data_IF_748077996500
#
_entry.id   IF_748077996500
#
_cell.length_a   1.000
_cell.length_b   1.000
_cell.length_c   1.000
_cell.angle_alpha   90.00
_cell.angle_beta   90.00
_cell.angle_gamma   90.00
#
_symmetry.space_group_name_H-M   'P 1'
#
loop_
_entity.id
_entity.type
_entity.pdbx_description
1 polymer ?
#
# COMPACT_ATOMS: atom_id res chain seq x y z
N UNK A 1 -40.80 6.43 32.42
CA UNK A 1 -41.28 7.57 32.10
C UNK A 1 -39.66 8.17 31.75
N UNK A 2 -39.25 8.97 32.50
CA UNK A 2 -38.16 9.84 31.93
C UNK A 2 -36.63 8.55 31.17
N UNK A 3 -36.63 7.64 32.14
CA UNK A 3 -35.90 6.60 31.33
C UNK A 3 -36.04 6.17 29.62
N UNK A 4 -36.99 6.34 29.45
CA UNK A 4 -37.73 6.27 28.02
C UNK A 4 -37.57 7.04 26.87
N UNK A 5 -37.96 8.55 27.30
CA UNK A 5 -37.63 9.77 26.55
C UNK A 5 -35.87 9.97 26.34
N UNK A 6 -35.44 9.62 27.55
CA UNK A 6 -33.83 9.44 27.28
C UNK A 6 -32.99 8.29 26.13
N UNK A 7 -33.89 7.17 26.10
CA UNK A 7 -33.53 6.21 25.38
C UNK A 7 -34.55 6.46 23.88
N UNK A 8 -35.21 7.59 23.51
CA UNK A 8 -35.91 7.52 22.43
C UNK A 8 -34.89 8.66 22.14
N UNK A 9 -34.00 9.80 22.65
CA UNK A 9 -33.38 10.35 21.96
C UNK A 9 -32.02 9.98 21.66
N UNK A 10 -31.72 9.34 22.55
CA UNK A 10 -30.01 8.82 21.90
C UNK A 10 -30.23 7.46 20.40
N UNK A 11 -31.88 7.02 20.69
CA UNK A 11 -32.21 6.39 19.10
C UNK A 11 -32.17 7.66 18.14
N UNK A 12 -33.26 8.43 18.51
CA UNK A 12 -32.86 9.52 16.99
C UNK A 12 -31.68 9.85 16.72
N UNK A 13 -30.68 10.11 17.51
CA UNK A 13 -29.17 10.70 17.58
C UNK A 13 -28.16 9.79 16.91
N UNK A 14 -28.12 8.50 17.29
CA UNK A 14 -28.12 7.25 16.36
C UNK A 14 -28.67 6.53 14.76
N UNK A 15 -29.55 7.78 14.62
CA UNK A 15 -30.09 6.66 12.82
C UNK A 15 -29.01 8.30 12.06
N UNK A 16 -28.66 7.61 11.23
CA UNK A 16 -27.88 8.07 10.37
C UNK A 16 -28.71 8.64 9.54
N UNK A 17 -28.81 10.35 9.40
CA UNK A 17 -29.30 10.79 8.57
C UNK A 17 -29.02 11.01 7.32
N UNK A 18 -29.95 10.20 6.68
CA UNK A 18 -30.22 10.26 5.34
C UNK A 18 -30.15 11.68 5.09
N UNK A 19 -28.96 12.45 3.70
CA UNK A 19 -28.91 13.44 3.89
C UNK A 19 -30.58 13.82 3.19
N UNK A 20 -31.05 15.32 3.87
CA UNK A 20 -32.42 15.73 3.10
C UNK A 20 -32.06 15.58 1.61
N UNK A 21 -33.08 15.34 0.68
CA UNK A 21 -32.88 15.66 -1.06
C UNK A 21 -32.75 17.10 -0.89
N UNK A 22 -31.53 17.10 -0.66
CA UNK A 22 -31.32 19.25 -1.17
C UNK A 22 -31.71 19.53 -2.70
N UNK A 23 -33.06 20.53 -2.65
CA UNK A 23 -33.08 21.11 -4.15
C UNK A 23 -31.83 21.63 -4.89
N UNK A 24 -30.83 20.53 -4.95
CA UNK A 24 -29.64 21.06 -5.67
C UNK A 24 -29.05 21.00 -6.74
N UNK A 25 -28.61 21.19 -7.75
CA UNK A 25 -28.23 21.20 -8.63
C UNK A 25 -28.74 19.67 -9.64
N UNK A 26 -29.21 19.67 -10.10
CA UNK A 26 -29.71 18.44 -11.08
C UNK A 26 -28.42 17.91 -11.77
N UNK A 27 -26.89 16.90 -11.08
CA UNK A 27 -26.20 16.36 -11.11
C UNK A 27 -26.70 14.85 -11.90
N UNK A 28 -27.90 14.46 -11.92
CA UNK A 28 -28.19 13.16 -12.59
C UNK A 28 -27.16 12.91 -14.17
N UNK A 29 -27.29 14.11 -14.54
CA UNK A 29 -26.32 13.62 -16.09
C UNK A 29 -25.00 13.81 -15.91
N UNK A 30 -24.29 14.06 -14.83
CA UNK A 30 -22.66 13.99 -14.84
C UNK A 30 -22.91 12.46 -13.96
N UNK A 31 -23.65 12.02 -13.08
CA UNK A 31 -23.63 11.79 -12.51
C UNK A 31 -23.57 10.15 -13.00
N UNK A 32 -24.25 9.80 -14.31
CA UNK A 32 -24.38 8.70 -15.21
C UNK A 32 -23.34 9.02 -16.21
N UNK A 33 -22.84 10.14 -16.66
CA UNK A 33 -21.87 9.88 -17.53
C UNK A 33 -20.28 9.23 -16.74
N UNK A 34 -20.14 10.13 -15.00
CA UNK A 34 -19.10 9.09 -13.96
C UNK A 34 -19.29 7.75 -14.18
N UNK A 35 -20.40 6.93 -13.67
CA UNK A 35 -20.60 6.01 -13.99
C UNK A 35 -20.35 5.01 -14.94
N UNK A 36 -21.13 5.93 -16.61
CA UNK A 36 -20.95 4.46 -17.43
C UNK A 36 -19.52 4.99 -18.23
N UNK A 37 -18.79 6.07 -18.18
CA UNK A 37 -17.71 6.61 -18.99
C UNK A 37 -16.38 6.24 -17.79
N UNK A 38 -16.47 7.20 -16.78
CA UNK A 38 -15.05 7.04 -15.49
C UNK A 38 -15.16 5.84 -15.01
N UNK A 39 -16.08 5.26 -14.25
CA UNK A 39 -15.66 3.79 -13.61
C UNK A 39 -15.79 2.74 -14.42
N UNK A 40 -15.75 2.70 -15.68
CA UNK A 40 -14.75 1.49 -15.94
C UNK A 40 -13.52 1.50 -16.46
N UNK A 41 -13.18 2.68 -16.76
CA UNK A 41 -11.93 2.90 -17.28
C UNK A 41 -11.02 3.04 -15.79
N UNK A 42 -11.46 3.82 -15.05
CA UNK A 42 -10.78 3.56 -13.62
C UNK A 42 -10.82 2.04 -12.89
N UNK A 43 -11.65 1.45 -13.13
CA UNK A 43 -10.71 0.31 -12.76
C UNK A 43 -10.03 -0.86 -13.37
N UNK A 44 -10.03 -0.45 -14.78
CA UNK A 44 -9.43 -1.01 -15.78
C UNK A 44 -8.02 -0.66 -15.35
N UNK A 45 -7.78 0.93 -15.13
CA UNK A 45 -6.34 1.14 -15.20
C UNK A 45 -5.91 0.62 -13.72
N UNK A 46 -6.42 0.82 -12.81
CA UNK A 46 -6.56 0.42 -10.80
C UNK A 46 -5.96 -1.05 -11.41
N UNK A 47 -7.39 -2.07 -11.90
CA UNK A 47 -6.95 -3.49 -11.92
C UNK A 47 -5.51 -4.00 -12.00
N UNK A 48 -4.98 -2.93 -13.54
CA UNK A 48 -3.51 -3.78 -14.10
C UNK A 48 -2.63 -2.88 -13.07
N UNK A 49 -3.05 -1.76 -13.08
CA UNK A 49 -1.42 -1.55 -11.69
C UNK A 49 -1.60 -1.80 -10.21
N UNK A 50 -2.78 -2.74 -9.89
CA UNK A 50 -3.07 -3.40 -8.58
C UNK A 50 -2.36 -5.01 -9.20
N UNK A 51 -2.42 -5.25 -9.75
CA UNK A 51 -2.21 -6.95 -10.33
C UNK A 51 -0.15 -6.22 -10.50
N UNK A 52 0.36 -5.80 -10.83
CA UNK A 52 1.88 -5.05 -11.10
C UNK A 52 2.37 -4.69 -9.70
N UNK A 53 1.45 -4.32 -8.67
CA UNK A 53 1.54 -3.96 -7.31
C UNK A 53 2.05 -5.19 -6.66
N UNK A 54 1.00 -5.90 -6.84
CA UNK A 54 0.99 -7.57 -6.02
C UNK A 54 2.03 -8.10 -6.15
N UNK A 55 2.76 -8.06 -7.52
CA UNK A 55 3.61 -8.79 -7.90
C UNK A 55 4.87 -8.17 -7.38
N UNK A 56 5.27 -7.06 -8.08
CA UNK A 56 6.47 -6.19 -7.24
C UNK A 56 6.48 -5.85 -6.29
N UNK A 57 5.81 -6.36 -5.10
CA UNK A 57 5.95 -6.42 -3.58
C UNK A 57 6.47 -7.43 -2.88
N UNK A 58 5.79 -9.00 -3.90
CA UNK A 58 6.76 -9.74 -3.15
C UNK A 58 7.66 -10.33 -3.92
N UNK A 59 7.81 -10.26 -5.53
CA UNK A 59 9.32 -10.34 -5.90
C UNK A 59 10.39 -9.78 -5.49
N UNK A 60 10.13 -8.21 -4.93
CA UNK A 60 11.34 -8.08 -4.76
C UNK A 60 12.02 -8.38 -2.89
N UNK A 61 10.99 -8.66 -2.17
CA UNK A 61 11.92 -9.44 -1.09
C UNK A 61 12.12 -10.51 -1.48
N UNK A 62 11.75 -11.65 -2.30
CA UNK A 62 11.66 -12.95 -2.90
C UNK A 62 13.47 -12.36 -3.30
N UNK A 63 13.61 -11.32 -4.20
CA UNK A 63 14.87 -10.86 -4.50
C UNK A 63 15.86 -10.95 -3.52
N UNK A 64 15.53 -10.04 -2.78
CA UNK A 64 16.33 -9.80 -1.55
C UNK A 64 16.90 -11.29 -0.87
N UNK A 65 16.01 -11.85 -0.80
CA UNK A 65 16.85 -13.17 -0.07
C UNK A 65 17.56 -13.95 -0.87
N UNK A 66 17.23 -14.19 -2.22
CA UNK A 66 18.27 -14.36 -3.22
C UNK A 66 19.61 -13.46 -3.56
N UNK A 67 19.79 -12.49 -3.33
CA UNK A 67 20.51 -11.52 -3.40
C UNK A 67 21.77 -11.43 -1.69
N UNK A 68 20.81 -11.90 -0.96
CA UNK A 68 21.15 -11.96 0.79
C UNK A 68 21.93 -13.13 0.51
N UNK A 69 21.24 -14.38 -0.19
CA UNK A 69 22.00 -15.95 -0.03
C UNK A 69 23.35 -15.83 -1.14
N UNK A 70 23.20 -14.53 -2.37
CA UNK A 70 24.66 -14.93 -3.01
C UNK A 70 25.89 -14.48 -2.35
N UNK A 71 25.04 -13.78 -1.33
CA UNK A 71 26.17 -12.50 -1.03
C UNK A 71 26.87 -13.02 -0.01
N UNK A 72 26.15 -14.20 0.70
CA UNK A 72 26.86 -14.99 1.73
C UNK A 72 27.94 -16.22 1.65
N UNK A 73 27.19 -16.57 0.17
CA UNK A 73 28.05 -17.28 -0.47
C UNK A 73 29.59 -17.56 -1.03
N UNK A 74 29.16 -15.90 -1.80
CA UNK A 74 30.10 -14.94 -2.16
C UNK A 74 31.49 -14.80 -0.98
N UNK A 75 31.03 -14.09 -0.12
CA UNK A 75 32.04 -14.19 0.99
C UNK A 75 32.68 -14.99 1.85
N UNK A 76 31.79 -15.81 1.71
CA UNK A 76 32.61 -17.35 2.41
C UNK A 76 32.72 -18.16 1.78
N UNK A 77 32.68 -18.27 0.43
CA UNK A 77 32.84 -19.47 -0.59
C UNK A 77 33.88 -18.96 -1.72
N UNK A 78 34.42 -17.64 -1.74
CA UNK A 78 35.13 -17.46 -2.79
C UNK A 78 36.29 -17.35 -2.19
N UNK A 79 37.77 -17.73 -2.42
CA UNK A 79 38.77 -17.76 -1.81
C UNK A 79 39.00 -15.91 -2.11
N UNK A 80 39.74 -15.04 -1.05
CA UNK A 80 40.12 -14.28 -0.83
C UNK A 80 39.42 -13.15 -0.90
N UNK A 81 38.02 -13.22 -0.99
CA UNK A 81 37.13 -12.20 -0.47
C UNK A 81 37.34 -11.70 0.67
N UNK A 82 37.18 -12.60 1.75
CA UNK A 82 37.74 -12.30 3.27
C UNK A 82 39.08 -11.52 3.49
N UNK A 83 39.85 -11.53 2.75
CA UNK A 83 41.71 -10.93 2.68
C UNK A 83 41.40 -9.41 2.09
N UNK A 84 40.59 -9.67 0.99
CA UNK A 84 40.74 -8.41 0.48
C UNK A 84 39.95 -7.32 1.15
N UNK A 85 38.70 -7.78 1.82
CA UNK A 85 38.26 -7.30 2.91
C UNK A 85 38.44 -6.60 3.83
N UNK A 86 38.94 -7.68 4.29
CA UNK A 86 39.80 -6.68 5.60
C UNK A 86 41.01 -5.90 5.17
N UNK A 87 41.69 -6.25 4.48
CA UNK A 87 43.19 -5.50 3.18
C UNK A 87 42.05 -3.85 3.49
N UNK A 88 41.30 -3.89 2.51
CA UNK A 88 40.16 -2.71 2.28
C UNK A 88 39.83 -1.94 3.61
N UNK A 89 38.81 -2.35 4.27
CA UNK A 89 38.72 -1.78 5.88
C UNK A 89 40.02 -1.48 6.85
N UNK A 90 41.07 -2.22 6.86
CA UNK A 90 42.05 -1.98 7.83
C UNK A 90 43.18 -0.54 7.27
N UNK A 91 43.22 -1.06 5.83
CA UNK A 91 43.49 0.45 4.96
C UNK A 91 42.49 1.85 5.50
N UNK A 92 41.39 1.41 5.05
CA UNK A 92 40.48 2.96 5.60
C UNK A 92 40.71 3.04 7.12
N UNK A 93 40.82 2.14 7.84
CA UNK A 93 40.81 2.63 9.18
C UNK A 93 42.56 3.11 9.56
N UNK A 94 43.48 3.25 8.79
CA UNK A 94 44.61 3.35 8.69
C UNK A 94 45.50 2.57 9.57
N UNK A 95 45.04 0.92 9.62
CA UNK A 95 45.61 0.49 10.39
C UNK A 95 46.74 -0.76 9.20
N UNK A 96 47.52 -0.36 8.92
CA UNK A 96 48.54 -1.00 8.29
C UNK A 96 49.43 -2.62 8.60
#
# INVERSE_FOLDING_TARGET
MILQSIVSHTLDLATPSSPTPTTGINTEGLAEFLRRFFAPLFLAVVSVVAIFFLFTREITRFVQFIILAIAIGVIFYVPNIIEVTAKAIAGALGIK
#
